data_IF_858243018782
#
_entry.id   IF_858243018782
#
_cell.length_a   1.000
_cell.length_b   1.000
_cell.length_c   1.000
_cell.angle_alpha   90.00
_cell.angle_beta   90.00
_cell.angle_gamma   90.00
#
_symmetry.space_group_name_H-M   'P 1'
#
loop_
_entity.id
_entity.type
_entity.pdbx_description
1 polymer ?
#
# COMPACT_ATOMS: atom_id res chain seq x y z
N UNK A 1 -33.93 -20.52 2.74
CA UNK A 1 -33.33 -19.57 3.68
C UNK A 1 -31.89 -19.60 2.64
N UNK A 2 -31.56 -18.83 2.58
CA UNK A 2 -30.17 -18.25 2.10
C UNK A 2 -29.14 -18.17 2.71
N UNK A 3 -27.91 -18.77 2.44
CA UNK A 3 -26.36 -19.45 3.00
C UNK A 3 -26.47 -17.74 3.30
N UNK A 4 -25.96 -17.61 4.55
CA UNK A 4 -24.85 -16.48 5.00
C UNK A 4 -23.71 -16.59 3.73
N UNK A 5 -23.58 -15.00 3.31
CA UNK A 5 -22.50 -14.86 3.04
C UNK A 5 -21.25 -15.05 3.51
N UNK A 6 -19.76 -15.06 2.87
CA UNK A 6 -18.47 -14.85 3.58
C UNK A 6 -18.25 -13.50 3.84
N UNK A 7 -18.70 -12.34 2.66
CA UNK A 7 -18.83 -11.19 3.69
C UNK A 7 -19.32 -10.47 5.08
N UNK A 8 -21.11 -11.37 5.10
CA UNK A 8 -21.80 -11.27 6.06
C UNK A 8 -21.10 -11.92 7.57
N UNK A 9 -20.57 -13.05 7.32
CA UNK A 9 -19.60 -13.63 8.29
C UNK A 9 -18.42 -12.91 8.71
N UNK A 10 -17.86 -11.74 7.87
CA UNK A 10 -16.98 -11.20 8.38
C UNK A 10 -17.04 -9.99 9.02
N UNK A 11 -17.84 -9.25 8.39
CA UNK A 11 -18.64 -7.96 8.75
C UNK A 11 -19.17 -8.33 10.05
N UNK A 12 -19.95 -9.47 10.45
CA UNK A 12 -20.74 -9.97 11.68
C UNK A 12 -20.07 -10.04 12.76
N UNK A 13 -18.55 -10.09 12.84
CA UNK A 13 -17.33 -10.49 13.42
C UNK A 13 -17.54 -9.23 14.94
N UNK A 14 -17.68 -10.12 15.92
CA UNK A 14 -17.36 -9.37 17.50
C UNK A 14 -15.71 -9.76 16.92
N UNK A 15 -14.83 -8.83 17.43
CA UNK A 15 -13.25 -8.91 17.32
C UNK A 15 -13.14 -8.64 18.73
N UNK A 16 -12.23 -9.37 19.26
CA UNK A 16 -11.22 -8.83 20.48
C UNK A 16 -9.33 -9.36 20.55
N UNK A 17 -9.37 -8.87 21.97
CA UNK A 17 -8.02 -8.80 21.87
C UNK A 17 -7.11 -10.40 21.41
N UNK A 18 -6.58 -10.40 20.31
CA UNK A 18 -5.86 -12.05 20.45
C UNK A 18 -4.96 -12.69 21.31
N UNK A 19 -5.16 -13.95 21.19
CA UNK A 19 -5.11 -14.96 22.67
C UNK A 19 -3.34 -14.90 22.32
N UNK A 20 -2.58 -14.81 23.30
CA UNK A 20 -1.55 -14.77 23.46
C UNK A 20 -0.65 -16.25 23.49
N UNK A 21 -1.16 -17.30 23.70
CA UNK A 21 -1.05 -18.24 23.07
C UNK A 21 -1.06 -18.64 21.48
N UNK A 22 -1.94 -18.35 21.14
CA UNK A 22 -1.79 -18.22 19.18
C UNK A 22 -0.98 -17.49 18.64
N UNK A 23 -0.55 -15.98 19.08
CA UNK A 23 -0.17 -14.84 18.55
C UNK A 23 1.92 -15.52 19.04
N UNK A 24 2.44 -16.19 20.44
CA UNK A 24 3.38 -16.70 20.24
C UNK A 24 3.75 -17.72 19.52
N UNK A 25 2.84 -18.59 19.45
CA UNK A 25 3.11 -19.68 18.54
C UNK A 25 3.35 -19.07 17.24
N UNK A 26 2.52 -18.55 16.70
CA UNK A 26 2.92 -18.00 14.94
C UNK A 26 3.76 -17.28 15.23
N UNK A 27 4.23 -15.87 16.10
CA UNK A 27 4.84 -14.92 16.12
C UNK A 27 6.24 -15.06 16.52
N UNK A 28 6.47 -16.20 17.09
CA UNK A 28 8.12 -16.16 18.03
C UNK A 28 8.42 -17.25 17.42
N UNK A 29 8.14 -18.27 17.06
CA UNK A 29 8.52 -19.60 16.10
C UNK A 29 8.99 -19.11 14.58
N UNK A 30 7.57 -18.74 14.02
CA UNK A 30 7.93 -18.72 12.57
C UNK A 30 8.08 -16.94 12.09
N UNK A 31 7.67 -16.39 12.89
CA UNK A 31 8.25 -14.39 12.17
C UNK A 31 9.51 -14.65 13.04
N UNK A 32 9.90 -14.38 14.20
CA UNK A 32 10.91 -14.15 14.57
C UNK A 32 12.22 -14.99 14.72
N UNK A 33 11.73 -16.75 14.89
CA UNK A 33 12.80 -17.50 14.72
C UNK A 33 13.44 -17.66 13.42
N UNK A 34 12.32 -17.93 12.12
CA UNK A 34 12.73 -17.68 10.76
C UNK A 34 12.81 -16.33 9.80
N UNK A 35 11.77 -15.77 10.06
CA UNK A 35 11.67 -14.84 8.60
C UNK A 35 12.75 -13.51 9.27
N UNK A 36 12.66 -13.13 10.86
CA UNK A 36 13.75 -11.83 11.08
C UNK A 36 15.00 -12.24 10.34
N UNK A 37 15.30 -13.46 10.67
CA UNK A 37 16.96 -13.74 10.52
C UNK A 37 17.17 -13.93 8.81
N UNK A 38 15.62 -14.19 7.82
CA UNK A 38 16.12 -14.88 6.68
C UNK A 38 15.99 -13.65 5.69
N UNK A 39 15.34 -12.31 6.45
CA UNK A 39 15.46 -11.14 5.94
C UNK A 39 16.89 -9.89 6.29
N UNK A 40 17.78 -10.43 7.78
CA UNK A 40 18.39 -9.71 7.94
C UNK A 40 17.92 -8.74 8.43
N UNK A 41 16.86 -8.51 9.43
CA UNK A 41 16.13 -7.30 10.34
C UNK A 41 16.85 -7.18 11.75
N UNK A 42 17.26 -5.83 11.26
CA UNK A 42 17.83 -4.87 12.53
C UNK A 42 17.46 -4.24 13.48
N UNK A 43 16.78 -4.36 14.71
CA UNK A 43 16.35 -3.49 15.22
C UNK A 43 16.87 -2.39 15.96
N UNK A 44 16.35 -1.06 16.12
CA UNK A 44 16.90 -0.28 17.03
C UNK A 44 16.12 0.82 17.61
N UNK A 45 16.68 1.06 18.99
CA UNK A 45 15.55 1.32 20.21
C UNK A 45 16.11 3.32 20.50
N UNK A 46 14.81 4.20 19.85
CA UNK A 46 15.17 5.68 19.87
C UNK A 46 14.87 6.20 21.23
N UNK A 47 13.49 5.05 22.01
CA UNK A 47 12.99 5.53 23.52
C UNK A 47 12.67 3.93 23.98
N UNK A 48 12.68 4.10 25.07
CA UNK A 48 12.25 2.83 26.29
C UNK A 48 11.28 2.44 25.48
N UNK A 49 10.65 1.90 24.76
CA UNK A 49 9.04 1.27 25.03
C UNK A 49 8.71 -0.03 25.40
N UNK A 50 9.98 -0.33 26.55
CA UNK A 50 8.97 -1.92 27.14
C UNK A 50 8.37 -1.01 28.71
N UNK A 51 8.55 0.40 28.75
CA UNK A 51 7.52 0.90 30.19
C UNK A 51 6.05 1.01 29.82
N UNK A 52 5.90 0.49 28.30
CA UNK A 52 4.16 0.65 27.67
C UNK A 52 3.19 -1.00 27.95
N UNK A 53 4.70 -1.91 28.17
CA UNK A 53 4.38 -3.32 28.35
C UNK A 53 3.51 -3.78 29.45
N UNK A 54 2.20 -4.74 28.88
CA UNK A 54 1.28 -5.02 29.65
C UNK A 54 0.11 -3.85 29.41
N UNK A 55 0.30 -2.58 29.11
CA UNK A 55 -0.71 -1.51 28.66
C UNK A 55 -1.47 -1.77 27.37
N UNK A 56 -2.51 -1.56 26.98
CA UNK A 56 -3.05 -0.97 25.73
C UNK A 56 -2.36 0.36 25.09
N UNK A 57 -1.71 -0.03 23.83
CA UNK A 57 -1.26 0.94 22.65
C UNK A 57 -1.45 0.79 21.10
N UNK A 58 -1.03 2.12 20.66
CA UNK A 58 -1.18 1.47 19.20
C UNK A 58 0.34 1.41 18.40
N UNK A 59 0.86 0.60 17.47
CA UNK A 59 2.00 0.51 17.05
C UNK A 59 1.58 1.40 15.59
N UNK A 60 1.92 2.36 14.98
CA UNK A 60 2.10 3.08 13.26
C UNK A 60 3.54 2.30 12.98
N UNK A 61 3.36 2.14 11.40
CA UNK A 61 4.17 2.06 10.77
C UNK A 61 4.48 2.36 9.50
N UNK A 62 5.20 2.96 8.57
CA UNK A 62 5.51 3.12 7.16
C UNK A 62 5.03 1.36 6.24
N UNK A 63 4.50 1.76 5.38
CA UNK A 63 4.13 0.60 4.67
C UNK A 63 5.26 0.50 3.38
N UNK A 64 6.11 -0.35 3.51
CA UNK A 64 7.29 -0.45 2.97
C UNK A 64 7.11 -1.26 2.30
N UNK A 65 6.85 -2.35 2.30
CA UNK A 65 6.25 -3.80 1.55
C UNK A 65 5.04 -4.96 2.31
N UNK A 66 4.51 -5.85 1.59
CA UNK A 66 4.17 -6.56 1.83
C UNK A 66 4.46 -7.62 3.55
N UNK A 67 5.43 -7.15 3.58
CA UNK A 67 6.51 -8.23 4.51
C UNK A 67 6.53 -7.49 5.68
N UNK A 68 5.77 -6.10 6.11
CA UNK A 68 6.09 -5.35 7.05
C UNK A 68 5.63 -6.16 8.50
N UNK A 69 4.74 -6.89 8.66
CA UNK A 69 4.32 -7.41 9.65
C UNK A 69 5.36 -8.34 10.89
N UNK A 70 6.45 -8.81 9.66
CA UNK A 70 8.19 -9.40 9.83
C UNK A 70 8.93 -8.40 10.19
N UNK A 71 8.98 -7.10 10.24
CA UNK A 71 9.82 -5.65 10.62
C UNK A 71 9.30 -4.96 11.83
N UNK A 72 7.60 -5.31 12.05
CA UNK A 72 6.82 -4.23 12.98
C UNK A 72 6.63 -4.83 14.28
N UNK A 73 5.88 -6.15 14.24
CA UNK A 73 5.49 -6.71 15.38
C UNK A 73 6.91 -7.36 16.63
N UNK A 74 8.08 -7.53 15.80
CA UNK A 74 9.07 -8.34 16.42
C UNK A 74 9.79 -6.90 17.11
N UNK A 75 9.04 -6.01 16.79
CA UNK A 75 9.82 -4.82 18.01
C UNK A 75 9.84 -4.25 19.03
N UNK A 76 8.44 -4.89 19.62
CA UNK A 76 8.00 -4.94 20.38
C UNK A 76 7.12 -6.84 21.56
N UNK A 77 8.11 -7.46 21.00
CA UNK A 77 7.84 -9.00 21.60
C UNK A 77 8.07 -8.43 23.35
N UNK A 78 7.42 -8.86 24.13
CA UNK A 78 6.49 -10.36 24.05
C UNK A 78 4.80 -9.89 23.87
N UNK A 79 4.47 -8.52 24.02
CA UNK A 79 3.47 -7.86 23.44
C UNK A 79 2.61 -8.53 22.18
N UNK A 80 1.72 -8.80 21.90
CA UNK A 80 0.49 -9.26 21.22
C UNK A 80 -0.52 -8.35 20.51
N UNK A 81 -0.40 -8.44 19.58
CA UNK A 81 -0.95 -7.36 18.67
C UNK A 81 -2.41 -8.05 17.86
N UNK A 82 -3.72 -7.24 17.53
CA UNK A 82 -4.53 -7.55 16.16
C UNK A 82 -3.90 -6.26 15.21
N UNK A 83 -3.58 -7.12 14.08
CA UNK A 83 -3.35 -6.27 12.96
C UNK A 83 -4.26 -5.74 12.20
N UNK A 84 -4.32 -5.03 11.51
CA UNK A 84 -5.65 -3.78 10.48
C UNK A 84 -4.87 -4.41 9.12
N UNK A 85 -5.95 -5.22 8.45
CA UNK A 85 -5.74 -5.44 7.37
C UNK A 85 -6.53 -5.60 6.18
N UNK A 86 -5.92 -5.15 5.20
CA UNK A 86 -6.90 -5.23 3.30
C UNK A 86 -7.93 -6.17 3.99
N UNK A 87 -9.58 -5.65 3.40
CA UNK A 87 -10.58 -6.62 3.69
C UNK A 87 -10.78 -8.13 2.31
N UNK A 88 -10.05 -7.78 1.13
CA UNK A 88 -10.21 -8.62 0.22
C UNK A 88 -8.97 -10.35 0.38
N UNK A 89 -7.84 -9.80 1.46
CA UNK A 89 -7.48 -10.43 2.24
C UNK A 89 -7.71 -11.80 2.79
N UNK A 90 -9.43 -11.76 3.33
CA UNK A 90 -9.67 -12.50 4.57
C UNK A 90 -10.72 -13.46 3.95
N UNK A 91 -10.20 -12.84 1.81
CA UNK A 91 -11.37 -14.23 1.00
C UNK A 91 -10.13 -14.97 0.08
N UNK A 92 -9.09 -15.08 0.75
CA UNK A 92 -7.78 -15.63 0.45
C UNK A 92 -7.76 -16.74 1.04
N UNK A 93 -7.46 -18.40 0.63
CA UNK A 93 -7.72 -19.65 1.57
C UNK A 93 -6.34 -20.03 2.16
N UNK A 94 -5.63 -19.41 1.98
CA UNK A 94 -4.29 -19.32 2.57
C UNK A 94 -3.88 -18.39 3.72
N UNK A 95 -4.56 -17.52 3.87
CA UNK A 95 -4.65 -16.55 4.52
C UNK A 95 -5.88 -16.67 5.25
N UNK A 96 -7.15 -16.94 5.04
CA UNK A 96 -8.62 -16.41 5.92
C UNK A 96 -8.60 -17.36 7.26
N UNK A 97 -8.26 -18.62 7.42
CA UNK A 97 -8.13 -19.04 8.50
C UNK A 97 -7.25 -18.31 9.79
N UNK A 98 -5.89 -18.04 9.20
CA UNK A 98 -4.70 -17.26 9.67
C UNK A 98 -5.55 -15.72 10.55
N UNK A 99 -5.87 -15.01 9.65
CA UNK A 99 -6.35 -13.77 9.88
C UNK A 99 -7.56 -13.84 10.75
N UNK A 100 -8.51 -15.10 10.86
CA UNK A 100 -9.15 -14.75 11.79
C UNK A 100 -8.99 -15.38 13.20
N UNK A 101 -8.18 -16.38 12.82
CA UNK A 101 -7.62 -16.87 14.24
C UNK A 101 -6.87 -15.53 15.40
N UNK A 102 -5.76 -14.57 14.73
CA UNK A 102 -5.45 -13.61 14.68
C UNK A 102 -6.17 -12.49 15.30
N UNK A 103 -8.02 -12.73 15.04
CA UNK A 103 -8.67 -11.57 15.41
C UNK A 103 -8.11 -10.37 14.73
N UNK A 104 -7.69 -9.99 13.53
CA UNK A 104 -7.36 -9.00 12.73
C UNK A 104 -8.51 -8.20 12.29
N UNK A 105 -8.44 -6.89 12.27
CA UNK A 105 -9.17 -5.96 11.75
C UNK A 105 -9.49 -5.87 10.57
N UNK A 106 -10.82 -6.59 9.43
CA UNK A 106 -10.91 -6.21 8.48
C UNK A 106 -11.04 -5.10 8.00
N UNK A 107 -10.28 -4.08 6.89
CA UNK A 107 -10.69 -2.86 6.54
C UNK A 107 -10.67 -2.55 5.17
N UNK A 108 -11.96 -2.30 4.44
CA UNK A 108 -12.06 -1.61 2.74
C UNK A 108 -11.11 -0.37 2.80
N UNK A 109 -9.85 -0.69 2.12
CA UNK A 109 -9.07 0.61 2.08
C UNK A 109 -9.73 1.48 1.20
N UNK A 110 -9.39 3.16 1.37
CA UNK A 110 -10.17 4.17 0.99
C UNK A 110 -11.30 4.30 0.61
N UNK A 111 -12.16 3.72 1.21
CA UNK A 111 -13.62 4.42 1.82
C UNK A 111 -13.56 4.52 3.22
N UNK A 112 -15.04 4.93 3.73
CA UNK A 112 -15.24 4.89 4.65
C UNK A 112 -16.01 4.00 5.60
N UNK A 113 -15.49 3.23 6.49
CA UNK A 113 -15.87 2.18 7.09
C UNK A 113 -15.73 2.27 8.69
N UNK A 114 -17.05 2.66 9.27
CA UNK A 114 -17.19 2.71 10.65
C UNK A 114 -16.82 1.24 11.29
N UNK A 115 -17.27 0.32 10.38
CA UNK A 115 -16.79 -1.05 11.55
C UNK A 115 -15.45 -1.09 11.95
N UNK A 116 -14.90 -0.96 11.10
CA UNK A 116 -13.42 -1.07 11.67
C UNK A 116 -12.94 -0.17 12.51
N UNK A 117 -13.25 0.66 12.41
CA UNK A 117 -13.07 1.83 13.52
C UNK A 117 -13.43 1.47 14.85
N UNK A 118 -15.29 0.89 14.52
CA UNK A 118 -15.56 0.25 16.66
C UNK A 118 -14.78 -1.17 16.62
N UNK A 119 -14.12 -1.58 15.83
CA UNK A 119 -13.37 -2.97 16.50
C UNK A 119 -12.23 -2.41 17.04
N UNK A 120 -11.47 -1.40 15.76
CA UNK A 120 -10.20 -0.96 16.72
C UNK A 120 -10.55 -0.30 18.50
N UNK A 121 -11.92 0.66 18.18
CA UNK A 121 -11.76 1.19 19.70
C UNK A 121 -12.10 -0.05 20.88
N UNK A 122 -13.07 -1.02 20.14
CA UNK A 122 -13.17 -2.02 21.27
C UNK A 122 -12.55 -2.79 21.52
N UNK A 123 -11.00 -3.00 21.07
CA UNK A 123 -10.03 -4.04 21.14
C UNK A 123 -9.29 -3.24 22.09
N UNK A 124 -9.05 -1.92 22.12
CA UNK A 124 -8.43 -0.92 23.04
C UNK A 124 -8.95 -1.03 24.23
N UNK A 125 -10.02 -0.99 24.41
CA UNK A 125 -10.81 -0.92 25.38
C UNK A 125 -11.06 -2.07 26.45
N UNK A 126 -10.76 -3.03 25.30
CA UNK A 126 -10.67 -4.89 26.39
C UNK A 126 -9.23 -4.96 26.75
N UNK A 127 -8.13 -3.71 26.50
CA UNK A 127 -6.81 -4.32 27.12
C UNK A 127 -5.71 -4.96 26.02
N UNK A 128 -6.24 -4.79 24.58
CA UNK A 128 -5.67 -5.35 23.50
C UNK A 128 -4.60 -4.18 22.57
N UNK A 129 -3.98 -4.35 21.90
CA UNK A 129 -3.08 -3.44 21.08
C UNK A 129 -3.42 -3.61 19.32
N UNK A 130 -3.27 -2.86 19.11
CA UNK A 130 -3.31 -2.85 17.34
C UNK A 130 -1.97 -2.07 16.53
N UNK A 131 -1.44 -3.16 15.48
CA UNK A 131 -0.52 -2.43 14.55
C UNK A 131 -1.69 -1.96 13.39
N UNK A 132 -0.98 -0.45 12.96
CA UNK A 132 -1.64 0.04 12.03
C UNK A 132 -0.72 0.73 10.90
N UNK A 133 -1.02 0.24 9.71
CA UNK A 133 -0.19 0.68 8.35
C UNK A 133 -1.19 1.70 7.80
N UNK A 134 -0.88 3.36 8.34
CA UNK A 134 -1.75 4.01 8.15
C UNK A 134 -1.83 4.88 6.73
N UNK A 135 -0.80 4.26 5.58
CA UNK A 135 -1.15 4.85 4.41
C UNK A 135 -2.23 3.71 3.70
N UNK A 136 -2.38 2.90 4.75
CA UNK A 136 -3.75 1.85 3.52
C UNK A 136 -3.01 1.14 2.38
N UNK A 137 -1.77 1.00 1.54
CA UNK A 137 -1.10 0.52 0.90
C UNK A 137 -0.21 0.67 0.78
N UNK A 138 0.78 -0.68 0.52
CA UNK A 138 2.20 -0.56 0.61
C UNK A 138 2.66 0.16 -0.46
N UNK A 139 3.90 0.65 0.21
CA UNK A 139 4.81 1.64 -1.09
C UNK A 139 4.71 0.97 -1.99
N UNK A 140 4.39 2.11 -3.84
CA UNK A 140 4.52 2.03 -5.14
C UNK A 140 5.84 1.68 -5.60
N UNK A 141 6.48 3.41 -4.79
CA UNK A 141 7.76 4.10 -5.62
C UNK A 141 8.59 3.71 -5.06
N UNK A 142 9.18 3.06 -3.57
CA UNK A 142 10.11 2.97 -2.89
C UNK A 142 9.99 3.83 -1.81
N UNK A 143 9.05 5.04 -2.16
CA UNK A 143 8.70 5.68 -0.48
C UNK A 143 7.42 5.74 -0.07
N UNK A 144 7.36 5.97 0.72
CA UNK A 144 5.97 5.52 1.50
C UNK A 144 4.60 6.87 1.03
N UNK A 145 3.69 6.20 1.16
CA UNK A 145 2.32 7.55 1.05
C UNK A 145 2.20 8.23 1.91
N UNK A 146 1.78 9.61 2.06
CA UNK A 146 1.01 10.04 2.89
C UNK A 146 0.02 9.26 3.69
N UNK A 147 -0.25 9.47 5.49
CA UNK A 147 -1.14 8.14 5.91
C UNK A 147 -2.49 9.09 5.61
N UNK A 148 -3.43 8.04 5.14
CA UNK A 148 -4.84 7.62 5.63
C UNK A 148 -5.61 9.20 6.32
N UNK A 149 -6.20 10.21 4.98
CA UNK A 149 -7.02 11.43 6.18
C UNK A 149 -7.37 10.63 6.88
N UNK A 150 -7.78 11.41 8.28
CA UNK A 150 -8.50 11.03 9.60
C UNK A 150 -7.82 9.99 10.20
N UNK A 151 -5.97 9.29 10.17
CA UNK A 151 -5.56 8.83 10.78
C UNK A 151 -4.93 9.50 12.27
N UNK A 152 -4.84 10.87 11.94
CA UNK A 152 -4.66 12.09 12.91
C UNK A 152 -6.13 11.72 14.49
N UNK A 153 -6.89 11.79 13.44
CA UNK A 153 -8.62 12.04 14.36
C UNK A 153 -8.67 10.51 14.89
N UNK A 154 -8.71 9.04 14.04
CA UNK A 154 -8.57 8.22 15.01
C UNK A 154 -7.38 8.26 15.75
N UNK A 155 -6.56 8.36 15.89
CA UNK A 155 -5.68 8.09 17.57
C UNK A 155 -5.54 8.89 18.44
N UNK A 156 -5.93 10.64 18.22
CA UNK A 156 -6.58 11.13 18.90
C UNK A 156 -8.09 10.56 20.07
N UNK A 157 -8.68 10.06 18.87
CA UNK A 157 -10.17 9.01 19.60
C UNK A 157 -9.38 8.07 20.46
N UNK A 158 -8.75 6.94 19.91
CA UNK A 158 -7.87 5.96 21.05
C UNK A 158 -7.35 6.55 21.98
N UNK A 159 -7.06 7.62 22.06
CA UNK A 159 -6.66 8.69 23.49
C UNK A 159 -5.33 7.21 24.25
N UNK A 160 -4.60 6.84 23.93
CA UNK A 160 -3.60 5.50 24.14
C UNK A 160 -2.48 5.93 23.34
N UNK A 161 -1.43 5.38 24.53
CA UNK A 161 0.14 5.60 23.90
C UNK A 161 0.72 5.46 22.32
N UNK A 162 1.21 5.82 21.87
CA UNK A 162 1.21 5.45 19.91
C UNK A 162 2.88 5.54 20.03
N UNK A 163 3.32 4.14 19.49
CA UNK A 163 4.63 3.80 19.39
C UNK A 163 4.19 3.51 18.07
N UNK A 164 6.07 3.59 17.06
CA UNK A 164 6.12 3.23 16.21
C UNK A 164 7.32 2.66 15.28
N UNK A 165 7.61 2.25 14.53
CA UNK A 165 8.36 1.60 13.70
C UNK A 165 8.64 2.28 12.16
N UNK A 166 9.92 2.75 11.92
CA UNK A 166 10.27 2.97 10.65
C UNK A 166 11.23 2.02 9.72
N UNK A 167 10.75 1.58 8.86
CA UNK A 167 11.18 0.20 8.30
C UNK A 167 12.15 1.21 7.10
N UNK A 168 13.55 0.58 6.72
CA UNK A 168 14.18 0.63 5.81
C UNK A 168 15.08 -0.31 5.14
N UNK A 169 14.77 -0.20 3.83
CA UNK A 169 15.25 -1.49 3.19
C UNK A 169 14.17 -2.51 2.60
N UNK A 170 12.71 -2.19 3.34
CA UNK A 170 11.53 -3.00 3.12
C UNK A 170 11.20 -3.01 1.89
N UNK A 171 11.01 -1.93 1.30
CA UNK A 171 10.35 -1.83 -0.19
C UNK A 171 11.87 -2.52 -1.21
N UNK A 172 12.83 -2.03 -0.83
CA UNK A 172 14.10 -2.95 -1.76
C UNK A 172 13.67 -4.22 -1.54
N UNK A 173 13.55 -5.04 -0.50
CA UNK A 173 13.28 -6.48 -0.06
C UNK A 173 12.07 -6.65 -0.85
N UNK A 174 11.14 -6.18 -0.75
CA UNK A 174 9.83 -6.97 -1.68
C UNK A 174 9.18 -5.77 -2.34
N UNK A 175 9.90 -5.48 -3.28
CA UNK A 175 9.04 -4.36 -4.28
C UNK A 175 7.79 -4.57 -5.08
N UNK A 176 6.98 -3.63 -5.23
CA UNK A 176 5.65 -3.60 -5.58
C UNK A 176 5.58 -4.48 -7.25
N UNK A 177 6.64 -4.08 -7.54
CA UNK A 177 6.45 -4.26 -9.49
C UNK A 177 7.02 -6.14 -9.27
N UNK A 178 8.03 -6.88 -8.17
CA UNK A 178 8.25 -7.89 -7.87
C UNK A 178 7.69 -8.84 -6.69
N UNK A 179 7.03 -10.20 -6.88
CA UNK A 179 6.85 -10.90 -5.90
C UNK A 179 7.83 -11.92 -5.24
N UNK A 180 8.72 -11.70 -6.44
CA UNK A 180 10.23 -12.19 -5.60
C UNK A 180 11.23 -11.56 -4.37
N UNK A 181 11.07 -12.33 -3.12
CA UNK A 181 11.79 -11.40 -2.43
C UNK A 181 13.66 -11.19 -2.49
N UNK A 182 14.01 -10.02 -2.73
CA UNK A 182 15.54 -9.57 -2.30
C UNK A 182 16.16 -9.63 -1.04
N UNK A 183 17.00 -10.88 -0.43
CA UNK A 183 17.37 -11.01 0.72
C UNK A 183 18.78 -9.83 0.84
N UNK A 184 17.97 -8.30 1.58
CA UNK A 184 19.59 -7.50 1.53
C UNK A 184 19.39 -7.43 3.47
N UNK A 185 19.57 -6.22 4.11
CA UNK A 185 19.26 -5.95 5.06
C UNK A 185 17.80 -5.13 5.30
N UNK A 186 17.87 -5.22 6.43
CA UNK A 186 16.28 -4.61 6.99
C UNK A 186 16.32 -3.29 7.99
N UNK A 187 16.29 -2.30 8.06
CA UNK A 187 16.69 -1.47 9.19
C UNK A 187 15.33 -1.11 9.66
N UNK A 188 15.00 -1.56 11.45
CA UNK A 188 13.55 -0.81 11.60
C UNK A 188 14.32 -0.24 13.12
N UNK A 189 13.81 1.40 12.94
CA UNK A 189 13.59 2.17 13.88
C UNK A 189 12.10 1.88 14.36
N UNK A 190 12.86 1.89 16.11
CA UNK A 190 10.93 1.74 17.00
C UNK A 190 11.19 2.60 18.11
N UNK A 191 10.50 3.44 18.50
CA UNK A 191 10.56 4.63 19.41
C UNK A 191 8.66 4.95 19.63
N UNK A 192 8.81 6.07 20.79
CA UNK A 192 7.35 6.36 21.14
C UNK A 192 6.95 7.90 20.18
N UNK A 193 6.03 7.65 19.80
CA UNK A 193 5.50 8.96 18.83
C UNK A 193 4.37 10.42 19.77
N UNK A 194 3.78 9.45 20.42
CA UNK A 194 2.41 10.23 21.13
C UNK A 194 2.54 9.29 22.44
N UNK A 195 2.05 10.65 23.73
CA UNK A 195 1.96 9.84 24.67
C UNK A 195 0.57 10.44 24.66
N UNK A 196 -0.69 9.66 25.76
CA UNK A 196 -1.88 10.36 25.84
C UNK A 196 -1.95 11.46 25.96
N UNK A 197 -0.78 12.51 26.74
CA UNK A 197 -0.93 13.95 27.29
C UNK A 197 -1.19 14.55 26.06
N UNK A 198 0.18 14.24 25.10
CA UNK A 198 0.19 14.90 23.92
C UNK A 198 -1.09 14.75 22.89
N UNK A 199 -1.61 13.30 22.78
CA UNK A 199 -2.59 13.56 22.02
C UNK A 199 -3.90 14.27 22.65
N UNK A 200 -3.90 14.61 23.86
CA UNK A 200 -5.08 15.42 24.24
C UNK A 200 -5.02 16.51 23.90
N UNK A 201 -3.83 17.50 23.98
CA UNK A 201 -3.02 19.12 24.01
C UNK A 201 -3.31 19.19 22.27
N UNK A 202 -3.46 17.70 21.29
CA UNK A 202 -2.61 18.09 20.04
C UNK A 202 -4.56 18.31 19.35
N UNK A 203 -4.43 18.96 17.90
CA UNK A 203 -5.15 19.07 17.06
C UNK A 203 -5.04 17.42 16.19
N UNK A 204 -6.06 16.90 15.62
CA UNK A 204 -6.12 15.96 14.61
C UNK A 204 -5.29 16.27 13.86
N UNK A 205 -4.97 17.64 13.17
CA UNK A 205 -4.09 17.74 12.06
C UNK A 205 -2.94 17.85 12.76
N UNK A 206 -1.83 18.36 13.47
CA UNK A 206 -0.94 18.65 14.34
C UNK A 206 -0.30 16.95 13.92
N UNK A 207 -1.48 15.75 14.49
CA UNK A 207 -1.44 14.69 14.75
C UNK A 207 -0.88 13.25 13.63
N UNK A 208 -1.98 14.41 12.86
CA UNK A 208 -1.65 13.73 11.13
C UNK A 208 -0.22 13.95 10.71
N UNK A 209 -0.73 15.34 10.64
CA UNK A 209 1.53 16.11 9.81
C UNK A 209 2.46 15.50 10.93
N UNK A 210 2.38 15.08 12.11
CA UNK A 210 3.65 14.35 12.59
C UNK A 210 3.92 13.29 12.40
N UNK A 211 2.57 12.32 12.60
CA UNK A 211 2.80 11.20 11.88
C UNK A 211 3.05 10.99 10.24
N UNK A 212 3.23 11.60 9.85
CA UNK A 212 3.28 11.78 8.25
C UNK A 212 4.97 12.15 8.21
N UNK A 213 5.28 13.04 9.19
CA UNK A 213 7.23 13.34 9.06
C UNK A 213 7.64 12.57 9.78
N UNK A 214 7.23 11.87 10.63
CA UNK A 214 7.85 10.45 11.19
C UNK A 214 8.06 9.53 10.82
N UNK A 215 6.71 8.81 10.20
CA UNK A 215 6.85 7.70 9.33
C UNK A 215 7.86 7.69 7.50
N UNK A 216 7.77 9.45 7.05
CA UNK A 216 8.24 9.33 6.38
C UNK A 216 9.52 8.32 5.62
N UNK A 217 9.77 7.86 4.74
CA UNK A 217 11.01 7.08 4.11
C UNK A 217 11.33 6.58 2.47
N UNK A 218 12.31 7.06 1.94
CA UNK A 218 12.50 6.56 0.83
C UNK A 218 13.39 5.39 1.06
N UNK A 219 13.33 4.08 0.66
CA UNK A 219 14.26 3.44 0.77
C UNK A 219 15.43 3.44 -0.86
N UNK A 220 14.86 4.11 -1.47
CA UNK A 220 16.16 4.62 -2.62
C UNK A 220 17.70 5.27 -2.14
N UNK A 221 16.71 6.37 -1.18
CA UNK A 221 17.56 7.54 -1.39
C UNK A 221 18.54 6.82 0.28
N UNK A 222 17.98 6.13 1.13
CA UNK A 222 18.48 5.50 2.07
C UNK A 222 19.65 4.48 1.50
N UNK A 223 19.41 3.90 0.66
CA UNK A 223 19.89 2.59 0.33
C UNK A 223 21.79 3.78 -0.52
N UNK A 224 21.56 4.88 -1.11
CA UNK A 224 22.56 5.81 -1.63
C UNK A 224 23.90 5.84 -0.75
N UNK A 225 23.23 6.19 0.80
CA UNK A 225 24.18 5.99 1.88
C UNK A 225 24.71 4.51 2.64
N UNK A 226 23.12 4.14 3.20
CA UNK A 226 23.81 2.15 2.95
C UNK A 226 24.24 1.11 2.50
N UNK A 227 24.00 1.29 0.94
CA UNK A 227 24.78 0.46 0.56
C UNK A 227 24.98 -1.22 0.28
N UNK A 228 23.81 -1.01 0.79
CA UNK A 228 23.11 -2.60 1.13
C UNK A 228 23.21 -3.61 -0.18
N UNK A 229 23.52 -3.97 -0.48
CA UNK A 229 22.81 -4.99 -1.74
C UNK A 229 21.91 -6.01 -1.63
N UNK A 230 21.19 -6.48 -2.38
CA UNK A 230 20.41 -7.16 -2.60
C UNK A 230 20.22 -7.95 -3.83
N UNK A 231 20.14 -9.26 -3.20
CA UNK A 231 20.17 -10.10 -4.77
C UNK A 231 18.85 -10.49 -5.14
N UNK A 232 18.46 -9.96 -6.06
CA UNK A 232 17.81 -10.68 -7.32
C UNK A 232 18.26 -11.75 -8.39
N UNK A 233 19.25 -12.38 -7.79
CA UNK A 233 19.65 -13.57 -9.19
C UNK A 233 19.51 -13.19 -10.33
N UNK A 234 19.51 -11.23 -11.37
CA UNK A 234 19.59 -10.92 -12.04
C UNK A 234 18.44 -10.33 -12.87
N UNK A 235 17.78 -10.54 -11.81
CA UNK A 235 16.20 -10.10 -12.13
C UNK A 235 15.65 -9.07 -11.52
N UNK A 236 16.69 -7.82 -11.52
CA UNK A 236 16.21 -6.70 -10.36
C UNK A 236 14.93 -5.63 -11.27
N UNK A 237 15.03 -5.77 -12.72
CA UNK A 237 14.05 -4.93 -13.26
C UNK A 237 12.92 -5.37 -13.75
N UNK A 238 12.75 -6.75 -13.33
CA UNK A 238 11.49 -7.86 -14.15
C UNK A 238 10.07 -6.71 -13.72
N UNK A 239 9.09 -6.78 -14.77
CA UNK A 239 8.25 -6.27 -14.09
C UNK A 239 8.09 -4.64 -14.20
N UNK A 240 9.20 -4.17 -13.82
CA UNK A 240 9.66 -2.70 -13.60
C UNK A 240 8.61 -1.81 -14.33
N UNK A 241 8.37 -2.32 -15.92
CA UNK A 241 7.72 -1.44 -16.45
C UNK A 241 6.26 -1.10 -16.39
N UNK A 242 5.86 -1.80 -15.56
CA UNK A 242 4.46 -1.91 -14.97
C UNK A 242 4.16 -0.43 -14.03
N UNK A 243 4.94 -0.42 -13.01
CA UNK A 243 5.12 0.66 -12.37
C UNK A 243 6.00 1.91 -13.30
N UNK A 244 7.08 1.58 -14.23
CA UNK A 244 7.43 2.92 -14.56
C UNK A 244 7.24 2.82 -16.06
N UNK A 245 6.02 3.30 -16.74
CA UNK A 245 5.27 3.38 -17.83
C UNK A 245 5.65 4.32 -19.01
N UNK A 246 6.32 5.66 -18.57
CA UNK A 246 6.76 6.40 -18.94
C UNK A 246 8.19 6.88 -19.83
N UNK A 247 8.32 7.38 -20.53
CA UNK A 247 9.77 7.46 -21.34
C UNK A 247 10.04 8.69 -20.89
N UNK A 248 11.01 9.13 -20.35
CA UNK A 248 11.52 10.44 -19.49
C UNK A 248 12.23 11.09 -20.95
N UNK A 249 12.49 10.59 -22.08
CA UNK A 249 13.46 11.24 -23.41
C UNK A 249 12.57 11.35 -24.28
N UNK A 250 11.67 10.74 -24.84
CA UNK A 250 10.88 10.82 -25.47
C UNK A 250 9.13 11.71 -25.19
N UNK A 251 8.88 10.96 -23.81
CA UNK A 251 7.65 11.27 -23.77
C UNK A 251 6.01 9.95 -23.87
N UNK A 252 6.68 8.97 -24.57
CA UNK A 252 6.26 7.54 -24.58
C UNK A 252 5.19 7.21 -23.44
N UNK A 253 4.42 6.71 -23.47
CA UNK A 253 3.39 6.19 -22.40
C UNK A 253 3.34 4.61 -23.00
N UNK A 254 3.05 3.84 -21.72
CA UNK A 254 3.53 2.95 -21.98
C UNK A 254 3.95 1.71 -22.55
N UNK A 255 5.18 2.58 -23.48
CA UNK A 255 6.86 2.29 -24.22
C UNK A 255 7.89 1.62 -23.64
N UNK A 256 7.19 1.52 -22.06
CA UNK A 256 8.46 0.96 -21.38
C UNK A 256 8.63 -0.66 -21.55
N UNK A 257 9.43 -1.22 -21.53
CA UNK A 257 9.54 -2.69 -21.22
C UNK A 257 10.53 -2.79 -20.14
N UNK A 258 10.77 -4.05 -19.45
CA UNK A 258 12.06 -4.64 -18.63
C UNK A 258 11.95 -5.96 -18.04
N UNK A 259 13.03 -6.45 -18.12
CA UNK A 259 13.27 -7.82 -17.61
C UNK A 259 15.22 -8.23 -17.53
N UNK A 260 15.03 -9.10 -16.83
CA UNK A 260 16.43 -9.18 -16.11
C UNK A 260 16.52 -8.05 -15.37
N UNK A 261 17.64 -7.56 -15.60
CA UNK A 261 18.59 -6.38 -14.88
C UNK A 261 17.92 -5.01 -15.40
N UNK A 262 17.16 -4.83 -16.47
CA UNK A 262 17.30 -4.03 -18.16
C UNK A 262 15.69 -3.68 -18.03
N UNK A 263 15.56 -2.13 -18.20
CA UNK A 263 14.69 -1.28 -18.34
C UNK A 263 14.90 -0.64 -19.89
N UNK A 264 13.84 -0.91 -21.32
CA UNK A 264 14.07 0.13 -22.19
C UNK A 264 13.20 0.74 -22.60
N UNK A 265 13.38 1.88 -23.60
CA UNK A 265 11.82 2.37 -24.20
C UNK A 265 11.91 2.01 -25.65
N UNK A 266 10.66 0.91 -26.02
CA UNK A 266 10.45 0.77 -27.41
C UNK A 266 10.47 1.28 -28.55
N UNK A 267 10.08 2.78 -28.25
CA UNK A 267 10.30 4.13 -29.13
C UNK A 267 10.97 4.50 -29.68
N UNK A 268 12.40 4.70 -28.74
CA UNK A 268 13.28 5.33 -28.79
C UNK A 268 14.90 4.98 -28.31
N UNK A 269 14.69 3.37 -27.97
CA UNK A 269 15.76 3.07 -27.43
C UNK A 269 16.22 3.61 -25.64
N UNK A 270 16.07 4.43 -25.41
CA UNK A 270 15.86 5.31 -24.30
C UNK A 270 15.95 3.88 -23.01
N UNK A 271 17.02 3.87 -22.06
CA UNK A 271 17.58 2.70 -21.42
C UNK A 271 18.51 2.51 -20.49
N UNK A 272 18.23 1.65 -19.42
CA UNK A 272 19.31 1.29 -18.44
C UNK A 272 19.07 -0.27 -17.14
N UNK A 273 20.15 -0.51 -16.56
CA UNK A 273 20.05 -1.62 -16.25
C UNK A 273 20.05 -0.82 -14.63
N UNK A 274 19.92 -1.63 -13.45
CA UNK A 274 19.91 -2.16 -12.35
C UNK A 274 21.06 -2.71 -11.63
N UNK A 275 21.74 -2.35 -10.75
CA UNK A 275 22.72 -2.98 -10.15
C UNK A 275 22.00 -3.77 -9.00
N UNK A 276 22.77 -4.55 -8.05
CA UNK A 276 22.54 -5.18 -6.65
C UNK A 276 22.40 -3.96 -6.14
N UNK A 277 22.79 -2.33 -6.39
CA UNK A 277 22.42 -1.95 -4.91
C UNK A 277 21.40 -1.09 -5.14
N UNK A 278 20.36 -0.78 -6.20
CA UNK A 278 19.51 -0.17 -6.98
C UNK A 278 20.05 0.52 -7.50
N UNK A 279 21.37 0.90 -7.95
CA UNK A 279 21.51 2.08 -8.73
C UNK A 279 21.27 1.75 -10.26
N UNK A 280 20.51 2.94 -10.45
CA UNK A 280 20.18 3.07 -12.05
C UNK A 280 21.38 3.58 -12.90
N UNK A 281 21.65 2.63 -13.59
CA UNK A 281 22.75 2.96 -14.81
C UNK A 281 22.41 3.03 -16.01
N UNK A 282 22.11 4.54 -16.68
CA UNK A 282 22.25 4.56 -18.12
C UNK A 282 22.75 3.88 -18.95
N UNK A 283 22.32 3.18 -19.72
CA UNK A 283 23.15 2.64 -21.68
C UNK A 283 23.70 3.95 -21.91
N UNK A 284 24.68 3.62 -22.84
CA UNK A 284 25.53 4.76 -23.91
C UNK A 284 24.22 5.35 -24.82
N UNK A 285 24.52 6.75 -24.28
CA UNK A 285 23.52 7.56 -25.28
C UNK A 285 22.01 7.97 -24.54
N UNK A 286 21.89 7.15 -23.55
CA UNK A 286 20.63 7.48 -22.77
C UNK A 286 20.66 8.41 -21.71
N UNK A 287 19.35 8.39 -21.22
CA UNK A 287 19.52 9.71 -20.26
C UNK A 287 18.56 9.19 -19.05
N UNK A 288 18.73 8.68 -17.96
CA UNK A 288 17.41 8.40 -16.96
C UNK A 288 17.61 9.60 -16.07
N UNK A 289 16.63 9.51 -14.93
CA UNK A 289 16.69 9.96 -14.05
C UNK A 289 17.57 9.05 -12.66
N UNK A 290 17.85 9.86 -11.83
CA UNK A 290 18.58 9.53 -10.62
C UNK A 290 18.15 8.31 -9.93
N UNK A 291 16.95 8.13 -9.73
CA UNK A 291 16.70 6.36 -9.49
C UNK A 291 15.02 6.06 -10.09
N UNK A 292 14.51 4.94 -9.90
CA UNK A 292 13.54 4.89 -9.94
C UNK A 292 12.30 5.57 -9.15
N UNK A 293 12.55 5.95 -7.89
CA UNK A 293 11.72 6.84 -7.29
C UNK A 293 11.39 8.10 -8.23
N UNK A 294 12.88 8.63 -8.41
CA UNK A 294 12.54 9.68 -9.06
C UNK A 294 11.68 10.18 -10.28
N UNK A 295 12.57 9.01 -11.02
CA UNK A 295 10.96 8.41 -12.27
C UNK A 295 10.18 8.52 -12.49
N UNK A 296 9.52 7.99 -11.27
CA UNK A 296 8.40 7.42 -11.01
C UNK A 296 7.55 9.29 -10.84
N UNK A 297 8.36 10.09 -10.03
CA UNK A 297 7.62 11.31 -9.56
C UNK A 297 7.78 12.39 -10.78
N UNK A 298 8.40 12.24 -11.62
CA UNK A 298 8.28 12.75 -13.11
C UNK A 298 7.61 12.12 -13.91
N UNK A 299 6.94 11.20 -14.17
CA UNK A 299 5.86 10.14 -14.87
C UNK A 299 4.36 11.27 -14.01
N UNK A 300 4.52 10.90 -12.83
CA UNK A 300 3.13 11.49 -11.99
C UNK A 300 2.82 13.34 -12.45
N UNK A 301 4.02 13.82 -12.20
CA UNK A 301 4.29 15.06 -12.60
C UNK A 301 3.84 15.53 -14.28
N UNK A 302 3.83 14.68 -15.46
CA UNK A 302 3.55 13.92 -16.50
C UNK A 302 2.10 14.02 -17.00
N UNK A 303 1.66 12.80 -15.98
CA UNK A 303 0.17 12.69 -15.86
C UNK A 303 -0.94 13.58 -15.44
N UNK A 304 -0.03 14.45 -14.29
CA UNK A 304 -0.30 15.57 -13.99
C UNK A 304 -0.99 16.69 -14.95
N UNK A 305 -0.07 17.10 -15.80
CA UNK A 305 -0.20 17.65 -17.07
C UNK A 305 -1.27 17.12 -17.92
N UNK A 306 -1.14 15.66 -18.03
CA UNK A 306 -2.14 15.17 -19.21
C UNK A 306 -3.60 15.46 -18.75
N UNK A 307 -4.03 14.98 -17.68
CA UNK A 307 -5.25 15.13 -16.70
C UNK A 307 -6.05 16.50 -16.88
N UNK A 308 -5.38 17.55 -16.85
CA UNK A 308 -5.45 18.78 -17.02
C UNK A 308 -5.79 19.64 -18.53
N UNK A 309 -5.40 18.56 -19.42
CA UNK A 309 -5.96 18.96 -20.93
C UNK A 309 -7.34 19.07 -20.69
N UNK A 310 -7.63 19.92 -21.45
CA UNK A 310 -9.67 20.16 -22.13
C UNK A 310 -9.85 18.73 -22.79
N UNK A 311 -10.76 18.21 -22.44
CA UNK A 311 -11.43 16.74 -23.29
C UNK A 311 -10.71 15.49 -22.61
N UNK A 312 -9.65 15.48 -21.65
CA UNK A 312 -8.86 14.55 -20.83
C UNK A 312 -10.10 13.55 -20.93
N UNK A 313 -9.48 12.22 -21.47
CA UNK A 313 -10.37 11.20 -21.47
C UNK A 313 -9.28 10.02 -21.35
N UNK A 314 -9.47 8.84 -20.27
CA UNK A 314 -8.48 7.77 -20.20
C UNK A 314 -9.82 6.19 -20.23
N UNK A 315 -9.45 5.45 -21.76
CA UNK A 315 -10.43 4.73 -21.88
C UNK A 315 -9.65 3.21 -22.23
N UNK A 316 -10.30 2.48 -21.60
CA UNK A 316 -9.73 0.91 -22.22
C UNK A 316 -10.16 -0.19 -21.77
N UNK A 317 -10.46 -1.29 -22.35
CA UNK A 317 -11.40 -2.23 -21.75
C UNK A 317 -10.59 -3.54 -20.60
N UNK A 318 -11.73 -3.78 -20.08
CA UNK A 318 -11.32 -4.38 -18.68
C UNK A 318 -12.27 -5.36 -18.28
N UNK A 319 -11.44 -6.83 -17.89
CA UNK A 319 -12.07 -7.93 -17.10
C UNK A 319 -12.85 -7.36 -15.50
N UNK A 320 -13.84 -7.52 -15.11
CA UNK A 320 -14.55 -7.43 -13.52
C UNK A 320 -14.29 -8.61 -12.86
N UNK A 321 -13.60 -8.18 -12.09
CA UNK A 321 -13.43 -9.23 -11.02
C UNK A 321 -14.24 -9.15 -8.98
N UNK A 322 -15.00 -10.16 -8.83
CA UNK A 322 -15.63 -9.69 -7.24
C UNK A 322 -15.04 -10.76 -6.27
N UNK A 323 -15.62 -10.28 -4.92
CA UNK A 323 -14.92 -11.46 -3.82
C UNK A 323 -16.19 -12.33 -3.77
N UNK A 324 -15.55 -13.52 -3.83
CA UNK A 324 -16.52 -15.01 -3.89
C UNK A 324 -17.86 -14.71 -2.39
N UNK A 325 -18.95 -14.75 -3.22
CA UNK A 325 -20.05 -14.73 -2.15
C UNK A 325 -20.10 -15.81 -1.08
N UNK A 326 -19.10 -17.17 -1.49
CA UNK A 326 -18.99 -18.54 -0.72
C UNK A 326 -17.72 -19.24 -0.90
N UNK A 327 -17.04 -19.38 0.34
CA UNK A 327 -15.86 -20.05 0.12
C UNK A 327 -14.47 -18.77 0.15
N UNK A 328 -13.67 -19.65 -0.49
CA UNK A 328 -12.67 -19.02 -0.71
C UNK A 328 -11.54 -18.99 -2.10
N UNK A 329 -10.90 -17.65 -2.61
CA UNK A 329 -10.43 -17.74 -3.81
C UNK A 329 -9.01 -18.36 -3.27
N UNK A 330 -8.80 -19.00 -4.70
CA UNK A 330 -7.65 -20.30 -4.39
C UNK A 330 -6.35 -19.66 -4.70
N UNK A 331 -5.47 -19.86 -4.14
CA UNK A 331 -4.06 -19.37 -4.43
C UNK A 331 -3.62 -18.43 -5.59
N UNK A 332 -2.93 -17.09 -5.38
CA UNK A 332 -2.62 -16.20 -6.88
C UNK A 332 -3.74 -15.70 -6.75
N UNK A 333 -5.34 -16.07 -6.81
CA UNK A 333 -6.65 -15.42 -7.57
C UNK A 333 -6.60 -14.16 -6.70
N UNK A 334 -7.17 -13.11 -6.69
CA UNK A 334 -7.67 -11.92 -5.83
C UNK A 334 -8.94 -12.03 -5.75
N UNK A 335 -10.12 -12.11 -7.48
CA UNK A 335 -11.47 -12.29 -7.07
C UNK A 335 -11.31 -13.08 -8.37
N UNK A 336 -12.91 -13.58 -8.41
CA UNK A 336 -13.45 -13.96 -9.17
C UNK A 336 -14.14 -13.11 -10.30
N UNK A 337 -13.62 -13.53 -11.60
CA UNK A 337 -14.29 -12.64 -12.81
C UNK A 337 -15.38 -12.93 -12.85
N UNK A 338 -16.46 -11.81 -13.11
CA UNK A 338 -17.60 -12.12 -13.50
C UNK A 338 -18.41 -11.28 -14.62
N UNK A 339 -17.38 -10.61 -15.08
CA UNK A 339 -18.01 -9.69 -16.18
C UNK A 339 -16.75 -9.12 -17.03
N UNK A 340 -16.79 -8.39 -18.01
CA UNK A 340 -15.51 -7.32 -19.03
C UNK A 340 -16.42 -6.52 -19.42
N UNK A 341 -15.68 -5.26 -19.77
CA UNK A 341 -16.36 -4.02 -20.63
C UNK A 341 -15.82 -3.04 -21.08
N UNK A 342 -15.96 -1.75 -20.86
CA UNK A 342 -15.24 -0.78 -21.24
C UNK A 342 -15.06 0.22 -19.58
N UNK A 343 -13.73 0.79 -19.38
CA UNK A 343 -13.58 1.22 -18.15
C UNK A 343 -13.48 2.76 -19.10
N UNK A 344 -14.04 4.27 -18.08
CA UNK A 344 -13.68 5.48 -18.62
C UNK A 344 -13.23 6.09 -17.44
N UNK A 345 -12.46 7.17 -17.79
CA UNK A 345 -11.94 8.11 -16.35
C UNK A 345 -12.06 9.59 -17.43
N UNK A 346 -12.87 10.16 -16.89
CA UNK A 346 -13.17 11.57 -17.18
C UNK A 346 -13.23 12.71 -15.98
N UNK A 347 -13.09 13.80 -16.35
CA UNK A 347 -13.36 14.82 -15.17
C UNK A 347 -14.33 15.20 -14.37
N UNK A 348 -15.70 13.99 -14.91
CA UNK A 348 -16.75 13.68 -14.05
C UNK A 348 -16.55 12.88 -13.13
N UNK A 349 -15.88 11.86 -13.52
CA UNK A 349 -15.56 10.52 -12.66
C UNK A 349 -15.46 9.03 -13.64
N UNK A 350 -15.30 7.97 -12.49
CA UNK A 350 -15.47 6.36 -13.18
C UNK A 350 -16.27 6.20 -13.94
N UNK A 351 -16.25 5.78 -15.16
CA UNK A 351 -17.81 5.23 -15.60
C UNK A 351 -16.99 3.34 -16.22
N UNK A 352 -18.17 2.57 -16.11
CA UNK A 352 -18.04 1.39 -16.71
C UNK A 352 -19.53 1.32 -17.20
N UNK A 353 -19.04 0.60 -18.64
CA UNK A 353 -20.25 0.13 -19.57
C UNK A 353 -19.60 -1.50 -19.88
N UNK A 354 -20.84 -2.21 -19.95
CA UNK A 354 -20.05 -3.75 -20.24
C UNK A 354 -21.13 -4.89 -19.62
N UNK A 355 -20.79 -6.17 -19.10
CA UNK A 355 -21.53 -6.99 -18.97
C UNK A 355 -20.95 -7.10 -17.70
N UNK A 356 -21.93 -8.08 -16.47
CA UNK A 356 -21.96 -8.69 -15.09
C UNK A 356 -22.50 -9.95 -15.18
N UNK A 357 -22.04 -10.90 -15.20
CA UNK A 357 -22.83 -12.15 -14.88
C UNK A 357 -23.66 -12.54 -16.41
N UNK A 358 -22.87 -12.03 -17.00
CA UNK A 358 -23.69 -12.20 -18.69
C UNK A 358 -25.00 -11.37 -18.51
N UNK A 359 -25.17 -10.23 -17.66
CA UNK A 359 -26.34 -8.99 -18.04
C UNK A 359 -25.58 -8.31 -18.21
N UNK A 360 -26.46 -6.71 -18.85
CA UNK A 360 -25.67 -5.62 -19.22
C UNK A 360 -25.52 -4.75 -17.60
N UNK A 361 -24.90 -4.34 -17.21
CA UNK A 361 -24.14 -4.25 -16.25
C UNK A 361 -23.49 -2.64 -16.61
N UNK A 362 -23.58 -1.75 -15.48
CA UNK A 362 -22.60 0.13 -15.55
C UNK A 362 -22.77 0.53 -14.17
N UNK A 363 -21.40 1.18 -14.11
CA UNK A 363 -21.44 2.29 -12.93
C UNK A 363 -21.08 3.10 -13.32
N UNK A 364 -21.31 4.46 -12.23
CA UNK A 364 -20.81 5.39 -11.75
C UNK A 364 -20.09 5.90 -10.90
N UNK A 365 -18.43 6.68 -10.41
CA UNK A 365 -18.07 7.08 -9.13
C UNK A 365 -17.86 8.79 -9.44
N UNK A 366 -18.59 9.39 -8.85
CA UNK A 366 -17.86 10.82 -9.05
C UNK A 366 -16.40 10.91 -8.40
N UNK A 367 -16.02 11.72 -9.30
CA UNK A 367 -13.91 11.75 -9.24
C UNK A 367 -13.96 12.17 -7.26
N UNK A 368 -14.88 13.09 -6.84
CA UNK A 368 -14.65 13.81 -5.61
C UNK A 368 -14.80 12.22 -5.11
N UNK A 369 -15.79 11.06 -4.83
CA UNK A 369 -15.54 10.16 -4.17
C UNK A 369 -14.56 9.04 -4.31
N UNK A 370 -13.66 9.33 -5.16
CA UNK A 370 -12.69 8.29 -6.01
C UNK A 370 -11.38 9.03 -5.80
N UNK A 371 -10.51 8.83 -4.67
CA UNK A 371 -9.18 9.48 -4.45
C UNK A 371 -7.97 8.59 -4.77
N UNK A 372 -8.37 7.25 -4.58
CA UNK A 372 -7.48 6.42 -5.18
C UNK A 372 -8.15 5.15 -5.27
N UNK A 373 -7.58 3.79 -5.61
CA UNK A 373 -8.28 2.43 -5.46
C UNK A 373 -6.50 1.41 -4.68
N UNK A 374 -7.67 0.68 -4.31
CA UNK A 374 -6.48 -0.42 -4.19
C UNK A 374 -5.84 -1.21 -5.72
N UNK A 375 -4.26 -1.30 -5.34
CA UNK A 375 -3.57 -1.67 -5.69
C UNK A 375 -3.34 -3.46 -5.43
N UNK A 376 -3.76 -4.18 -6.15
CA UNK A 376 -2.71 -5.68 -6.07
C UNK A 376 -1.22 -5.87 -5.58
N UNK A 377 -0.94 -7.00 -5.17
CA UNK A 377 0.40 -7.19 -4.96
C UNK A 377 1.32 -7.11 -6.32
N UNK A 378 1.41 -7.26 -7.13
CA UNK A 378 1.79 -7.44 -8.88
C UNK A 378 1.75 -6.55 -9.38
N UNK A 379 1.47 -5.20 -9.06
CA UNK A 379 0.84 -4.01 -10.00
C UNK A 379 -0.17 -4.65 -11.43
N UNK A 380 -1.14 -5.88 -11.58
CA UNK A 380 -1.48 -6.40 -12.51
C UNK A 380 -2.74 -5.86 -12.94
N UNK A 381 -3.46 -5.35 -11.56
CA UNK A 381 -4.73 -5.08 -11.49
C UNK A 381 -4.96 -3.83 -10.47
N UNK A 382 -6.19 -3.35 -9.85
CA UNK A 382 -6.64 -2.71 -9.12
C UNK A 382 -8.04 -3.04 -8.59
N UNK A 383 -8.08 -1.85 -7.84
CA UNK A 383 -9.68 -2.24 -7.02
C UNK A 383 -10.29 -1.31 -6.45
N UNK A 384 -11.76 -1.17 -6.69
CA UNK A 384 -12.47 -0.27 -5.66
C UNK A 384 -13.57 -0.95 -4.94
N UNK A 385 -14.73 -0.01 -3.63
CA UNK A 385 -15.70 -0.17 -4.25
C UNK A 385 -16.78 0.36 -4.54
N UNK A 386 -17.52 -0.51 -5.57
CA UNK A 386 -18.84 0.09 -6.03
C UNK A 386 -20.49 -0.22 -5.35
N UNK A 387 -21.01 0.74 -4.88
CA UNK A 387 -21.79 0.02 -3.92
C UNK A 387 -21.59 -0.49 -2.65
N UNK A 388 -20.32 -0.56 -2.10
CA UNK A 388 -20.03 -1.40 -0.89
C UNK A 388 -19.23 -3.07 -1.44
N UNK A 389 -19.48 -3.00 -2.41
CA UNK A 389 -18.87 -4.10 -3.47
C UNK A 389 -17.76 -4.34 -3.62
N UNK A 390 -17.13 -5.12 -3.53
CA UNK A 390 -15.49 -5.06 -4.17
C UNK A 390 -15.56 -5.34 -5.12
N UNK A 391 -14.66 -4.79 -6.20
CA UNK A 391 -14.76 -4.99 -7.63
C UNK A 391 -13.45 -4.63 -7.80
N UNK A 392 -12.54 -5.39 -8.74
CA UNK A 392 -11.41 -5.36 -9.03
C UNK A 392 -11.16 -5.24 -10.80
N UNK A 393 -10.79 -4.51 -11.44
CA UNK A 393 -9.97 -4.20 -12.79
C UNK A 393 -9.00 -5.06 -13.48
N UNK A 394 -9.22 -5.92 -14.52
CA UNK A 394 -8.18 -6.31 -14.89
C UNK A 394 -7.87 -5.65 -16.05
N UNK A 395 -6.81 -4.60 -16.30
CA UNK A 395 -6.49 -3.86 -17.71
C UNK A 395 -6.68 -4.46 -18.61
N UNK A 396 -6.22 -4.53 -19.88
CA UNK A 396 -5.73 -5.64 -21.08
C UNK A 396 -4.20 -5.19 -21.20
N UNK A 397 -3.54 -4.01 -20.72
CA UNK A 397 -2.71 -3.59 -21.22
C UNK A 397 -1.54 -3.23 -19.72
N UNK A 398 -0.77 -2.88 -19.51
CA UNK A 398 0.48 -2.94 -18.34
C UNK A 398 0.23 -1.70 -18.10
N UNK A 399 -1.16 -0.99 -17.84
CA UNK A 399 -1.56 0.38 -17.62
C UNK A 399 -2.02 0.50 -15.91
N UNK A 400 -2.20 -0.56 -15.11
CA UNK A 400 -2.62 -0.25 -14.27
C UNK A 400 -2.15 1.01 -12.82
N UNK A 401 -0.98 1.40 -13.14
CA UNK A 401 -0.24 2.38 -12.21
C UNK A 401 -0.45 3.98 -13.46
N UNK A 402 -0.82 4.13 -14.44
CA UNK A 402 -1.13 5.04 -15.22
C UNK A 402 -3.17 5.41 -15.12
N UNK A 403 -3.61 4.65 -14.40
CA UNK A 403 -5.09 3.98 -14.33
C UNK A 403 -4.85 4.98 -12.90
N UNK A 404 -3.82 4.51 -11.65
CA UNK A 404 -3.83 5.00 -10.66
C UNK A 404 -3.30 6.43 -10.43
N UNK A 405 -2.60 6.67 -11.23
CA UNK A 405 -1.82 7.97 -10.85
C UNK A 405 -3.07 8.80 -11.88
N UNK A 406 -3.76 8.48 -13.21
CA UNK A 406 -4.56 9.63 -13.51
C UNK A 406 -5.72 9.72 -12.73
N UNK A 407 -6.16 9.03 -12.05
CA UNK A 407 -7.21 8.81 -11.30
C UNK A 407 -7.00 10.05 -10.12
N UNK A 408 -5.79 9.57 -9.38
CA UNK A 408 -5.33 10.58 -8.50
C UNK A 408 -5.33 11.96 -8.61
N UNK A 409 -4.85 12.28 -9.80
CA UNK A 409 -4.41 13.78 -9.96
C UNK A 409 -5.92 13.99 -10.83
N UNK A 410 -6.44 13.29 -11.24
CA UNK A 410 -8.17 13.88 -11.85
C UNK A 410 -8.19 14.20 -10.55
N UNK A 411 -9.30 13.65 -9.68
CA UNK A 411 -9.38 13.95 -8.29
C UNK A 411 -8.94 15.36 -7.57
N UNK A 412 -7.44 15.27 -7.80
CA UNK A 412 -6.87 16.83 -7.34
C UNK A 412 -7.36 17.93 -8.29
N UNK A 413 -6.80 17.29 -9.31
CA UNK A 413 -7.64 18.69 -10.35
C UNK A 413 -8.97 19.28 -9.98
N UNK A 414 -10.15 18.49 -9.93
CA UNK A 414 -11.38 18.79 -9.26
C UNK A 414 -11.75 18.77 -8.04
N UNK A 415 -10.66 19.30 -7.43
CA UNK A 415 -10.53 20.15 -5.95
C UNK A 415 -10.97 19.17 -4.98
N UNK A 416 -10.63 17.30 -4.98
CA UNK A 416 -10.47 16.21 -4.21
C UNK A 416 -9.39 16.62 -3.22
N UNK A 417 -9.71 16.41 -1.53
CA UNK A 417 -8.54 15.83 -1.22
C UNK A 417 -7.69 14.57 -1.49
N UNK A 418 -6.97 15.01 -2.16
CA UNK A 418 -5.67 13.59 -1.61
C UNK A 418 -4.27 14.22 -1.82
N UNK A 419 -3.87 13.32 -0.87
CA UNK A 419 -2.80 13.13 0.50
C UNK A 419 -1.91 13.18 -0.53
N UNK A 420 -1.11 15.10 -0.18
CA UNK A 420 0.10 15.44 -0.41
C UNK A 420 1.14 15.45 0.72
N UNK A 421 2.23 15.55 0.56
CA UNK A 421 3.17 15.86 1.94
C UNK A 421 3.26 17.28 2.09
N UNK A 422 3.50 18.16 2.48
CA UNK A 422 2.91 19.29 3.06
C UNK A 422 4.36 20.08 2.80
N UNK A 423 5.47 19.08 2.77
CA UNK A 423 6.77 20.12 2.49
C UNK A 423 7.34 19.62 1.22
N UNK A 424 7.09 18.69 0.64
CA UNK A 424 6.95 18.62 -0.75
C UNK A 424 6.79 19.70 -1.48
N UNK A 425 5.51 20.34 -1.53
CA UNK A 425 5.06 21.67 -1.87
C UNK A 425 6.05 22.85 -1.83
N UNK A 426 6.42 22.45 -0.48
CA UNK A 426 6.90 23.91 -0.09
C UNK A 426 8.86 23.89 -1.44
N UNK A 427 8.95 22.76 -1.62
CA UNK A 427 10.25 22.47 -2.52
C UNK A 427 10.15 22.64 -3.79
N UNK A 428 9.19 22.40 -4.21
CA UNK A 428 8.97 22.68 -5.37
C UNK A 428 8.57 24.56 -5.75
N UNK A 429 7.98 24.73 -4.68
CA UNK A 429 7.86 26.64 -5.09
C UNK A 429 9.18 26.96 -4.60
N UNK A 430 10.11 26.18 -3.89
CA UNK A 430 11.50 27.01 -4.00
C UNK A 430 12.89 26.75 -5.19
N UNK A 431 12.05 25.86 -6.40
CA UNK A 431 12.87 25.10 -7.22
C UNK A 431 12.63 26.28 -8.10
#
# INVERSE_FOLDING_TARGET
MDKITEQQKLEGRKLRPVSPFIYRLLGNVVVNGVLVKKYNAHFTYVDDVSRYRGQSYVVVSNHASRMDYVFTAPAFLPDTFNFVVGYNEFFRSHLAMILRMMQTVPKKNFVHQPYAIRQMMKIIREGGRIILLPEGMSSISGANQPCALGSGHLLKSLGVPVLYTKIAGGYLTAPKYNLEDRIGRVDVEAGVLFTPEQLEGMTPREIQRQLDEKLYHDDYEWNKTARVRFDAAGRMADNMHQLLFWCPRCGGELTMTSGGDAIRCRKCGNGGHLNEYYDLIPDDGSTLPDTPRVWFDMQRGHVRSMVRQEGFTLSERVQLGVLPQHGYLKEQKTSEITGDGTLTLDAGGLHFEGRKNGEPYSFFIPIKKLPTYGMCTDVSRFYTFVDGEFTEFYPERDSTELWMMATEEMHRAQGGLWQDFPWKEQAEARG
#
